data_IF_770878454900
#
_entry.id   IF_770878454900
#
_cell.length_a   1.000
_cell.length_b   1.000
_cell.length_c   1.000
_cell.angle_alpha   90.00
_cell.angle_beta   90.00
_cell.angle_gamma   90.00
#
_symmetry.space_group_name_H-M   'P 1'
#
loop_
_entity.id
_entity.type
_entity.pdbx_description
1 polymer ?
#
# COMPACT_ATOMS: atom_id res chain seq x y z
N UNK A 1 -12.21 21.12 -17.77
CA UNK A 1 -13.24 19.90 -18.26
C UNK A 1 -13.62 19.22 -17.01
N UNK A 2 -15.77 19.66 -17.54
CA UNK A 2 -16.14 19.70 -16.49
C UNK A 2 -16.90 18.22 -16.66
N UNK A 3 -16.73 17.40 -15.42
CA UNK A 3 -17.56 16.20 -15.17
C UNK A 3 -18.80 16.03 -14.81
N UNK A 4 -19.87 15.96 -16.19
CA UNK A 4 -21.29 15.98 -15.81
C UNK A 4 -22.11 17.51 -15.26
N UNK A 5 -21.60 18.95 -15.61
CA UNK A 5 -21.52 19.89 -14.96
C UNK A 5 -21.87 19.70 -13.64
N UNK A 6 -21.24 19.20 -12.47
CA UNK A 6 -21.16 19.21 -11.21
C UNK A 6 -20.26 19.89 -10.76
N UNK A 7 -21.22 20.86 -9.77
CA UNK A 7 -20.35 21.69 -9.04
C UNK A 7 -19.02 21.54 -8.52
N UNK A 8 -17.75 22.80 -7.63
CA UNK A 8 -16.64 22.67 -7.78
C UNK A 8 -16.49 21.96 -6.50
N UNK A 9 -17.29 21.41 -5.87
CA UNK A 9 -17.76 20.73 -4.17
C UNK A 9 -17.85 18.86 -4.97
N UNK A 10 -18.45 18.62 -5.49
CA UNK A 10 -18.49 17.46 -6.00
C UNK A 10 -17.49 17.23 -6.62
N UNK A 11 -16.74 17.58 -7.70
CA UNK A 11 -15.68 17.63 -8.55
C UNK A 11 -14.61 17.44 -7.21
N UNK A 12 -14.18 18.36 -6.24
CA UNK A 12 -13.31 18.33 -5.20
C UNK A 12 -13.22 16.73 -4.54
N UNK A 13 -14.76 16.45 -4.19
CA UNK A 13 -15.23 15.04 -3.24
C UNK A 13 -14.28 13.79 -4.19
N UNK A 14 -15.14 13.62 -5.80
CA UNK A 14 -14.44 13.09 -6.62
C UNK A 14 -12.58 12.62 -6.65
N UNK A 15 -12.43 14.06 -6.44
CA UNK A 15 -10.89 13.94 -6.98
C UNK A 15 -10.33 13.29 -5.59
N UNK A 16 -11.00 13.73 -4.41
CA UNK A 16 -10.35 13.11 -3.05
C UNK A 16 -10.61 11.63 -2.81
N UNK A 17 -11.76 11.19 -3.16
CA UNK A 17 -11.80 9.85 -3.30
C UNK A 17 -11.04 9.10 -4.50
N UNK A 18 -10.69 9.28 -5.45
CA UNK A 18 -9.43 8.68 -6.30
C UNK A 18 -8.13 8.98 -6.19
N UNK A 19 -7.66 10.02 -5.39
CA UNK A 19 -6.63 10.46 -4.90
C UNK A 19 -6.17 8.99 -3.78
N UNK A 20 -7.46 9.35 -2.59
CA UNK A 20 -7.25 7.99 -1.65
C UNK A 20 -7.13 6.63 -2.16
N UNK A 21 -7.96 6.40 -2.65
CA UNK A 21 -8.24 5.27 -3.60
C UNK A 21 -6.76 4.53 -4.50
N UNK A 22 -6.21 5.44 -5.02
CA UNK A 22 -4.97 5.33 -6.12
C UNK A 22 -4.28 4.70 -4.95
N UNK A 23 -3.61 5.79 -4.08
CA UNK A 23 -2.41 5.39 -2.77
C UNK A 23 -3.20 4.09 -1.91
N UNK A 24 -4.30 4.11 -1.36
CA UNK A 24 -4.36 2.39 -1.08
C UNK A 24 -4.24 1.51 -2.20
N UNK A 25 -4.73 1.52 -3.39
CA UNK A 25 -4.40 0.64 -4.09
C UNK A 25 -2.57 0.11 -4.29
N UNK A 26 -2.11 1.15 -4.42
CA UNK A 26 -0.50 0.79 -4.43
C UNK A 26 -0.03 0.27 -2.93
N UNK A 27 -0.34 0.87 -2.07
CA UNK A 27 0.03 0.45 -0.77
C UNK A 27 -0.47 -1.24 -0.86
N UNK A 28 -1.67 -1.71 -1.09
CA UNK A 28 -1.85 -2.75 -1.09
C UNK A 28 -1.07 -3.42 -1.90
N UNK A 29 -0.94 -3.38 -3.09
CA UNK A 29 0.14 -4.00 -3.98
C UNK A 29 1.46 -4.65 -3.08
N UNK A 30 2.04 -3.00 -3.19
CA UNK A 30 2.97 -3.47 -2.12
C UNK A 30 3.14 -4.41 -1.27
N UNK A 31 2.38 -4.53 -0.24
CA UNK A 31 1.75 -5.36 0.51
C UNK A 31 1.79 -6.92 0.15
N UNK A 32 1.49 -6.72 -0.68
CA UNK A 32 0.98 -8.48 -1.17
C UNK A 32 2.24 -9.18 -1.26
N UNK A 33 3.49 -9.20 -0.95
CA UNK A 33 4.35 -9.83 -0.84
C UNK A 33 4.91 -10.33 0.70
N UNK A 34 4.04 -9.53 1.37
CA UNK A 34 4.82 -9.66 2.58
C UNK A 34 3.10 -10.42 3.44
N UNK A 35 2.03 -10.28 2.90
CA UNK A 35 1.18 -10.52 3.40
C UNK A 35 0.34 -12.02 3.10
N UNK A 36 0.56 -12.36 1.79
CA UNK A 36 0.23 -13.71 0.96
C UNK A 36 1.42 -14.50 0.47
N UNK A 37 2.31 -14.20 0.58
CA UNK A 37 3.55 -15.04 0.00
C UNK A 37 3.25 -16.38 0.90
N UNK A 38 3.01 -17.14 -0.09
CA UNK A 38 2.62 -18.76 -0.06
C UNK A 38 3.77 -19.85 0.12
N UNK A 39 4.21 -20.50 0.58
CA UNK A 39 5.72 -21.36 0.60
C UNK A 39 5.65 -21.58 -0.75
N UNK A 40 7.09 -21.55 -1.02
CA UNK A 40 7.18 -22.00 -2.36
C UNK A 40 7.44 -21.37 -3.49
N UNK A 41 7.00 -19.81 -3.57
CA UNK A 41 6.83 -18.98 -4.87
C UNK A 41 8.28 -17.87 -4.82
N UNK A 42 8.62 -17.64 -5.95
CA UNK A 42 9.80 -16.86 -5.80
C UNK A 42 9.46 -15.51 -5.58
N UNK A 43 9.58 -14.97 -4.46
CA UNK A 43 9.13 -13.76 -3.79
C UNK A 43 9.88 -12.73 -4.59
N UNK A 44 10.04 -11.63 -5.29
CA UNK A 44 9.77 -10.06 -5.65
C UNK A 44 9.25 -9.17 -5.19
N UNK A 45 10.13 -8.06 -5.01
CA UNK A 45 9.28 -6.89 -4.19
C UNK A 45 10.35 -5.60 -4.39
N UNK A 46 9.83 -4.68 -5.05
CA UNK A 46 10.59 -3.30 -4.86
C UNK A 46 11.03 -3.17 -3.27
N UNK A 47 12.53 -2.53 -3.51
CA UNK A 47 12.93 -2.01 -2.58
C UNK A 47 12.24 -0.77 -2.20
N UNK A 48 11.65 -0.27 -2.65
CA UNK A 48 11.00 1.20 -2.81
C UNK A 48 9.52 0.91 -2.19
N UNK A 49 9.24 -0.40 -2.31
CA UNK A 49 7.65 -0.23 -1.88
C UNK A 49 7.56 0.24 -0.17
N UNK A 50 6.40 0.56 0.14
CA UNK A 50 6.20 0.82 1.24
C UNK A 50 6.45 0.27 2.38
N UNK A 51 5.98 -0.94 2.98
CA UNK A 51 6.67 -1.59 3.76
C UNK A 51 7.88 -2.06 4.12
N UNK A 52 9.32 -1.46 3.03
CA UNK A 52 10.62 -1.60 3.29
C UNK A 52 10.98 -0.54 3.50
N UNK A 53 10.17 0.58 2.67
CA UNK A 53 10.75 2.12 3.40
C UNK A 53 10.78 2.67 4.66
N UNK A 54 9.25 1.84 5.32
CA UNK A 54 8.77 2.17 6.47
C UNK A 54 10.47 1.12 6.94
N UNK A 55 10.08 0.06 7.23
CA UNK A 55 11.56 -1.09 7.66
C UNK A 55 12.78 0.04 7.60
N UNK A 56 13.19 0.59 6.46
CA UNK A 56 14.29 1.33 6.41
C UNK A 56 14.69 2.25 7.44
N UNK A 57 13.74 3.31 7.53
CA UNK A 57 13.37 4.49 8.57
C UNK A 57 13.18 3.99 9.56
N UNK A 58 12.64 2.71 9.90
CA UNK A 58 12.83 2.18 11.39
C UNK A 58 14.01 1.63 12.20
N UNK A 59 15.11 1.03 11.33
CA UNK A 59 16.00 0.33 11.75
C UNK A 59 17.46 1.25 11.31
N UNK A 60 17.20 2.22 10.74
CA UNK A 60 18.31 3.39 10.48
C UNK A 60 19.42 2.88 8.98
N UNK A 61 19.87 3.72 8.59
CA UNK A 61 20.32 3.61 7.28
C UNK A 61 21.66 2.46 7.86
N UNK A 62 22.17 2.31 8.49
CA UNK A 62 23.89 1.83 9.10
C UNK A 62 22.77 0.42 8.79
N UNK A 63 21.76 -0.09 9.89
CA UNK A 63 21.31 -1.47 9.57
C UNK A 63 20.56 -1.83 8.60
N UNK A 64 20.36 -1.07 8.02
CA UNK A 64 19.76 -1.50 6.82
C UNK A 64 20.91 -1.57 5.44
N UNK A 65 21.89 -0.77 5.40
CA UNK A 65 22.49 -0.82 4.28
C UNK A 65 23.23 -2.97 5.40
N UNK A 66 23.49 -3.19 6.31
CA UNK A 66 24.32 -4.54 6.69
C UNK A 66 23.17 -5.12 6.63
N UNK A 67 21.97 -5.08 6.69
CA UNK A 67 20.69 -6.27 6.64
C UNK A 67 20.39 -6.46 5.13
N UNK A 68 20.85 -5.55 3.65
CA UNK A 68 21.23 -5.35 2.41
C UNK A 68 22.33 -6.60 2.25
N UNK A 69 23.74 -6.38 3.14
CA UNK A 69 25.01 -7.09 2.63
C UNK A 69 24.39 -7.99 2.81
N UNK A 70 24.12 -8.81 4.43
CA UNK A 70 24.06 -9.96 4.31
C UNK A 70 22.73 -10.73 3.66
N UNK A 71 22.02 -9.90 3.30
CA UNK A 71 21.02 -10.55 1.69
C UNK A 71 21.71 -10.80 0.58
N UNK A 72 22.61 -10.27 0.60
CA UNK A 72 23.20 -10.62 -0.76
C UNK A 72 24.22 -11.86 -0.99
N UNK A 73 23.91 -12.54 -1.71
CA UNK A 73 24.89 -13.95 -1.92
C UNK A 73 26.07 -13.47 -2.75
N UNK A 74 27.19 -15.01 -2.48
CA UNK A 74 28.39 -14.41 -2.76
C UNK A 74 28.60 -14.14 -4.30
N UNK A 75 27.29 -14.83 -5.23
CA UNK A 75 27.05 -14.41 -6.77
C UNK A 75 26.69 -12.50 -7.04
N UNK A 76 26.59 -11.94 -6.00
CA UNK A 76 26.08 -10.77 -5.80
C UNK A 76 24.66 -10.37 -6.29
N UNK A 77 24.32 -11.12 -6.02
CA UNK A 77 22.67 -11.23 -5.91
C UNK A 77 22.05 -11.04 -4.45
N UNK A 78 20.52 -10.50 -4.61
CA UNK A 78 19.61 -10.14 -3.35
C UNK A 78 18.75 -11.66 -3.07
N UNK A 79 18.93 -11.92 -1.51
CA UNK A 79 18.22 -12.93 -1.63
C UNK A 79 17.04 -12.05 -1.27
N UNK A 80 15.94 -12.03 -1.69
CA UNK A 80 14.70 -11.78 -1.27
C UNK A 80 13.75 -12.25 -0.21
N UNK A 81 14.22 -13.76 -0.39
CA UNK A 81 13.47 -14.23 1.27
C UNK A 81 14.00 -14.22 2.19
N UNK A 82 15.71 -13.77 2.57
CA UNK A 82 15.95 -13.95 3.47
C UNK A 82 15.99 -11.87 4.10
N UNK A 83 15.32 -10.60 2.59
CA UNK A 83 15.35 -9.81 3.08
C UNK A 83 13.62 -9.46 3.32
N UNK A 84 12.52 -10.41 2.55
CA UNK A 84 11.50 -10.62 3.24
C UNK A 84 11.27 -10.92 4.49
N UNK A 85 11.84 -11.89 5.44
CA UNK A 85 12.16 -12.28 6.31
C UNK A 85 12.09 -11.21 7.71
N UNK A 86 13.16 -10.16 7.04
CA UNK A 86 13.88 -9.40 8.14
C UNK A 86 12.55 -8.09 7.91
N UNK A 87 12.13 -7.89 6.54
CA UNK A 87 11.49 -6.44 6.71
C UNK A 87 10.06 -7.14 7.65
N UNK A 88 9.59 -8.47 7.47
CA UNK A 88 8.22 -8.65 7.98
C UNK A 88 8.75 -9.35 9.61
N UNK A 89 10.15 -9.23 10.50
CA UNK A 89 10.09 -9.13 11.64
C UNK A 89 10.36 -7.71 12.56
N UNK A 90 10.19 -6.79 11.75
CA UNK A 90 9.88 -5.64 11.95
C UNK A 90 8.74 -4.92 12.08
N UNK A 91 8.39 -3.66 12.20
CA UNK A 91 7.14 -3.18 12.04
C UNK A 91 6.69 -2.06 11.25
N UNK A 92 7.58 -2.41 9.46
CA UNK A 92 7.53 -1.95 8.52
C UNK A 92 6.33 -2.10 7.68
N UNK A 93 5.87 -4.05 8.22
CA UNK A 93 4.62 -3.98 7.46
C UNK A 93 3.45 -3.81 8.17
N UNK A 94 3.62 -3.42 9.24
CA UNK A 94 2.30 -2.91 9.64
C UNK A 94 2.34 -1.47 9.53
N UNK A 95 2.82 -0.58 9.64
CA UNK A 95 2.97 0.49 9.34
C UNK A 95 2.28 1.23 7.78
N UNK A 96 2.77 0.47 6.83
CA UNK A 96 2.47 -0.05 5.21
C UNK A 96 0.67 -0.26 5.81
N UNK A 97 0.05 -1.27 6.33
CA UNK A 97 -0.91 -1.89 6.23
C UNK A 97 -1.54 -0.76 7.26
N UNK A 98 -1.01 -0.19 8.43
CA UNK A 98 -1.93 0.90 8.97
C UNK A 98 -2.29 1.98 7.77
N UNK A 99 -1.47 2.99 6.76
CA UNK A 99 -1.50 3.59 5.89
C UNK A 99 -2.41 3.13 5.07
N UNK A 100 -2.59 2.18 4.28
CA UNK A 100 -3.67 1.15 3.29
C UNK A 100 -4.39 1.63 4.09
N UNK A 101 -5.23 1.29 5.24
CA UNK A 101 -6.40 1.73 5.84
C UNK A 101 -6.92 2.62 6.01
N UNK A 102 -5.64 3.77 6.27
CA UNK A 102 -5.95 4.95 6.16
C UNK A 102 -6.62 5.80 5.29
N UNK A 103 -5.88 5.08 4.11
CA UNK A 103 -6.19 5.46 2.41
C UNK A 103 -8.07 5.35 2.35
N UNK A 104 -7.76 3.67 2.41
CA UNK A 104 -9.11 3.45 2.36
C UNK A 104 -9.94 3.81 3.22
N UNK A 105 -10.01 4.91 4.08
CA UNK A 105 -10.95 5.41 4.53
C UNK A 105 -11.54 6.33 4.33
N UNK A 106 -10.28 7.28 4.42
CA UNK A 106 -10.02 8.70 3.78
C UNK A 106 -11.11 8.49 1.86
N UNK A 107 -10.67 7.87 1.59
CA UNK A 107 -11.44 7.61 0.29
C UNK A 107 -13.14 7.04 0.61
N UNK A 108 -13.91 6.06 1.53
CA UNK A 108 -14.95 6.07 2.20
C UNK A 108 -15.55 7.27 2.52
N UNK A 109 -14.66 8.52 3.26
CA UNK A 109 -15.19 9.48 3.46
C UNK A 109 -15.98 10.42 2.11
N UNK A 110 -14.87 10.66 1.57
CA UNK A 110 -14.92 11.40 0.47
C UNK A 110 -16.06 11.46 -0.27
N UNK A 111 -16.59 9.59 -0.91
CA UNK A 111 -17.51 9.21 -1.58
C UNK A 111 -19.17 9.37 -0.60
N UNK A 112 -19.15 9.02 0.67
CA UNK A 112 -20.28 9.18 1.32
C UNK A 112 -20.81 10.46 1.60
N UNK A 113 -20.32 11.57 1.21
CA UNK A 113 -20.74 12.34 0.88
C UNK A 113 -21.71 13.03 -0.33
N UNK A 114 -21.47 12.16 -1.31
CA UNK A 114 -22.86 12.02 -1.91
C UNK A 114 -24.30 11.36 -1.55
N UNK A 115 -25.49 11.53 -2.30
CA UNK A 115 -26.49 11.09 -2.57
C UNK A 115 -26.41 9.28 -2.43
N UNK A 116 -26.79 8.66 -1.50
CA UNK A 116 -27.16 7.27 -1.87
C UNK A 116 -27.63 7.04 -3.39
N UNK A 117 -26.51 5.65 -4.11
CA UNK A 117 -27.01 5.10 -5.47
C UNK A 117 -26.20 3.72 -5.64
N UNK A 118 -26.61 2.96 -6.10
CA UNK A 118 -25.73 2.34 -6.79
C UNK A 118 -24.44 2.39 -6.95
N UNK A 119 -24.00 3.68 -7.75
CA UNK A 119 -22.30 4.03 -8.07
C UNK A 119 -22.30 4.54 -7.55
N UNK A 120 -22.33 5.21 -6.34
CA UNK A 120 -21.79 5.29 -4.66
C UNK A 120 -21.62 3.94 -3.74
N UNK A 121 -22.60 3.11 -4.09
CA UNK A 121 -22.47 1.76 -3.39
C UNK A 121 -20.91 0.60 -3.99
N UNK A 122 -21.09 0.95 -5.12
CA UNK A 122 -19.71 0.12 -6.07
C UNK A 122 -18.55 0.93 -5.85
N UNK A 123 -18.75 2.35 -5.89
CA UNK A 123 -17.42 2.82 -5.43
C UNK A 123 -17.33 2.88 -4.09
N UNK A 124 -17.75 2.59 -3.03
CA UNK A 124 -17.63 1.89 -1.45
C UNK A 124 -17.29 0.47 -1.58
N UNK A 125 -18.17 -0.18 -2.18
CA UNK A 125 -17.14 -1.51 -2.14
C UNK A 125 -15.80 -1.69 -3.11
N UNK A 126 -15.06 -0.77 -4.17
CA UNK A 126 -13.87 -0.76 -4.45
C UNK A 126 -12.75 -0.40 -3.43
N UNK A 127 -13.35 0.83 -2.79
CA UNK A 127 -12.44 1.19 -1.92
C UNK A 127 -12.24 0.11 -0.29
N UNK A 128 -13.38 -0.26 -0.13
CA UNK A 128 -13.14 -1.22 1.27
C UNK A 128 -12.41 -2.84 0.50
N UNK A 129 -12.13 -3.01 -0.48
CA UNK A 129 -11.82 -4.12 -1.08
C UNK A 129 -10.14 -3.80 -1.37
N UNK A 130 -9.80 -2.79 -1.56
CA UNK A 130 -8.43 -2.01 -0.93
C UNK A 130 -7.70 -2.26 -0.27
N UNK A 131 -8.57 -2.24 1.51
CA UNK A 131 -8.07 -2.57 2.54
C UNK A 131 -8.09 -3.73 3.39
N UNK A 132 -8.81 -5.45 2.17
CA UNK A 132 -8.57 -6.15 2.11
C UNK A 132 -7.46 -7.18 2.18
N UNK A 133 -6.51 -7.92 3.17
CA UNK A 133 -5.85 -8.82 2.83
C UNK A 133 -5.36 -10.17 3.29
#
# INVERSE_FOLDING_TARGET
MLLAKHDKQSQTLAHLYGKHLSLGHKLNSDLQPFVKGGVGEPVTFSLNAAPVVFHRQIVGEDRWHLQLQQATTLSNQLDYSKLLATVKSEKGVRSALDLCCFHSNKALEAIKAFPSSEARAALENIAFAVAKF
#
